data_IF_008556549795
#
_entry.id   IF_008556549795
#
_cell.length_a   1.000
_cell.length_b   1.000
_cell.length_c   1.000
_cell.angle_alpha   90.00
_cell.angle_beta   90.00
_cell.angle_gamma   90.00
#
_symmetry.space_group_name_H-M   'P 1'
#
loop_
_entity.id
_entity.type
_entity.pdbx_description
1 polymer ?
#
# COMPACT_ATOMS: atom_id res chain seq x y z
N UNK A 1 -10.42 6.28 -22.28
CA UNK A 1 -9.17 7.37 -22.11
C UNK A 1 -7.88 5.85 -23.42
N UNK A 2 -7.36 6.17 -23.78
CA UNK A 2 -6.28 5.37 -25.19
C UNK A 2 -5.61 4.75 -24.25
N UNK A 3 -5.08 4.12 -23.79
CA UNK A 3 -4.43 3.16 -22.77
C UNK A 3 -3.97 1.50 -23.05
N UNK A 4 -3.11 1.27 -22.88
CA UNK A 4 -2.70 -0.34 -22.83
C UNK A 4 -2.57 -0.56 -20.91
N UNK A 5 -3.74 -1.07 -20.88
CA UNK A 5 -4.60 -2.40 -20.00
C UNK A 5 -4.27 -3.50 -19.60
N UNK A 6 -2.94 -3.97 -18.87
CA UNK A 6 -2.16 -5.11 -17.98
C UNK A 6 -2.44 -5.62 -17.29
N UNK A 7 -3.22 -6.74 -17.18
CA UNK A 7 -3.97 -7.58 -15.78
C UNK A 7 -2.95 -8.17 -15.55
N UNK A 8 -1.94 -7.88 -14.68
CA UNK A 8 -0.68 -9.10 -14.16
C UNK A 8 -1.51 -10.21 -13.00
N UNK A 9 -2.07 -11.50 -13.35
CA UNK A 9 -2.55 -12.82 -12.56
C UNK A 9 -1.33 -12.96 -12.05
N UNK A 10 -1.29 -13.51 -11.05
CA UNK A 10 -0.51 -13.97 -10.18
C UNK A 10 -1.49 -14.95 -9.35
N UNK A 11 -2.56 -15.35 -9.58
CA UNK A 11 -3.31 -16.09 -8.02
C UNK A 11 -2.44 -17.64 -7.79
N UNK A 12 -2.07 -18.33 -8.53
CA UNK A 12 -1.21 -19.32 -8.02
C UNK A 12 -0.12 -18.81 -7.39
N UNK A 13 0.66 -17.19 -7.48
CA UNK A 13 1.91 -17.04 -6.25
C UNK A 13 1.02 -16.53 -4.90
N UNK A 14 -0.36 -16.52 -5.00
CA UNK A 14 -1.05 -16.00 -3.82
C UNK A 14 -1.92 -16.99 -3.00
N UNK A 15 -1.81 -18.23 -3.61
CA UNK A 15 -2.21 -19.46 -2.79
C UNK A 15 -1.37 -19.94 -1.78
N UNK A 16 -2.07 -20.67 -0.42
CA UNK A 16 -1.12 -21.20 -0.02
C UNK A 16 -1.44 -20.34 1.39
N UNK A 17 0.09 -19.62 2.20
CA UNK A 17 -0.19 -19.27 3.36
C UNK A 17 0.25 -17.61 3.19
N UNK A 18 -0.58 -16.67 4.00
CA UNK A 18 -0.21 -15.44 3.63
C UNK A 18 1.05 -15.01 3.90
N UNK A 19 1.89 -15.47 4.65
CA UNK A 19 3.48 -15.63 4.43
C UNK A 19 4.37 -15.93 3.42
N UNK A 20 3.77 -16.92 2.90
CA UNK A 20 3.75 -17.16 1.37
C UNK A 20 3.62 -16.15 0.26
N UNK A 21 2.28 -15.94 0.38
CA UNK A 21 1.94 -14.52 -0.82
C UNK A 21 3.26 -13.27 -0.44
N UNK A 22 2.68 -13.08 0.48
CA UNK A 22 3.75 -11.74 1.07
C UNK A 22 5.51 -12.05 0.60
N UNK A 23 5.66 -13.22 0.71
CA UNK A 23 7.16 -13.73 0.13
C UNK A 23 7.21 -13.38 -1.65
N UNK A 24 6.16 -14.27 -1.53
CA UNK A 24 6.15 -14.51 -3.32
C UNK A 24 5.91 -12.94 -4.22
N UNK A 25 5.32 -12.26 -3.50
CA UNK A 25 5.37 -10.52 -4.32
C UNK A 25 6.55 -9.98 -4.67
N UNK A 26 7.86 -10.52 -3.89
CA UNK A 26 9.34 -9.98 -4.65
C UNK A 26 9.45 -10.64 -5.51
N UNK A 27 9.08 -11.73 -6.11
CA UNK A 27 9.54 -12.23 -7.44
C UNK A 27 8.30 -11.61 -8.08
N UNK A 28 6.98 -11.53 -7.85
CA UNK A 28 6.18 -10.68 -8.88
C UNK A 28 6.43 -9.65 -9.14
N UNK A 29 7.37 -8.81 -8.27
CA UNK A 29 7.68 -7.24 -8.47
C UNK A 29 8.34 -7.48 -9.54
N UNK A 30 9.91 -8.13 -9.29
CA UNK A 30 10.85 -8.60 -9.93
C UNK A 30 10.55 -9.09 -11.62
N UNK A 31 9.60 -9.55 -11.85
CA UNK A 31 8.83 -10.33 -13.18
C UNK A 31 8.09 -8.93 -13.80
N UNK A 32 7.35 -7.71 -12.89
CA UNK A 32 6.90 -6.82 -13.51
C UNK A 32 8.05 -5.89 -14.11
N UNK A 33 8.99 -5.96 -13.10
CA UNK A 33 10.34 -4.77 -13.28
C UNK A 33 10.94 -5.64 -14.63
N UNK A 34 10.92 -6.45 -14.94
CA UNK A 34 11.87 -7.33 -16.06
C UNK A 34 11.16 -7.14 -17.00
N UNK A 35 9.67 -7.47 -17.27
CA UNK A 35 8.64 -6.70 -18.44
C UNK A 35 8.63 -5.43 -18.93
N UNK A 36 9.29 -4.26 -17.73
CA UNK A 36 8.95 -3.06 -18.13
C UNK A 36 10.55 -2.86 -18.45
N UNK A 37 11.43 -3.10 -18.12
CA UNK A 37 12.52 -3.28 -18.79
C UNK A 37 13.05 -4.07 -20.01
N UNK A 38 11.92 -5.11 -20.41
CA UNK A 38 12.14 -5.53 -21.51
C UNK A 38 11.32 -4.59 -22.71
N UNK A 39 10.17 -3.87 -22.34
CA UNK A 39 9.43 -3.04 -22.77
C UNK A 39 10.31 -1.51 -22.95
N UNK A 40 11.57 -1.02 -22.58
CA UNK A 40 12.32 -0.05 -22.71
C UNK A 40 13.11 -0.33 -23.67
N UNK A 41 13.81 -1.57 -23.77
CA UNK A 41 14.96 -2.28 -24.28
C UNK A 41 14.70 -2.09 -25.88
N UNK A 42 13.34 -3.37 -26.10
CA UNK A 42 12.92 -4.17 -27.04
C UNK A 42 11.97 -2.67 -28.39
N UNK A 43 11.38 -1.59 -26.89
CA UNK A 43 10.54 -0.67 -27.97
C UNK A 43 10.80 0.71 -27.26
N UNK A 44 11.87 0.61 -26.91
CA UNK A 44 12.25 2.46 -26.31
C UNK A 44 11.34 3.00 -25.64
N UNK A 45 10.27 2.50 -24.64
CA UNK A 45 8.86 2.54 -24.27
C UNK A 45 9.62 3.04 -22.79
N UNK A 46 9.64 4.46 -22.82
CA UNK A 46 9.47 5.29 -21.08
C UNK A 46 9.06 4.68 -20.08
N UNK A 47 9.63 4.49 -19.09
CA UNK A 47 8.99 4.45 -17.85
C UNK A 47 7.92 5.51 -17.20
N UNK A 48 8.36 6.43 -17.93
CA UNK A 48 7.44 7.64 -17.28
C UNK A 48 6.07 7.66 -18.57
N UNK A 49 5.73 6.48 -18.43
CA UNK A 49 4.72 6.42 -19.66
C UNK A 49 4.15 5.41 -19.03
N UNK A 50 4.70 4.79 -18.06
CA UNK A 50 3.88 3.77 -16.61
C UNK A 50 3.20 4.47 -15.78
N UNK A 51 1.90 3.62 -15.73
CA UNK A 51 1.32 3.47 -14.60
C UNK A 51 1.12 2.40 -13.85
N UNK A 52 1.62 1.78 -13.02
CA UNK A 52 1.35 0.77 -11.76
C UNK A 52 0.43 0.88 -10.91
N UNK A 53 -1.08 -0.15 -10.95
CA UNK A 53 -1.88 0.36 -9.79
C UNK A 53 -1.65 -1.09 -9.19
N UNK A 54 -1.87 -0.97 -7.79
CA UNK A 54 -1.21 -2.08 -6.92
C UNK A 54 -2.15 -2.23 -5.45
N UNK A 55 -3.69 -3.36 -5.49
CA UNK A 55 -4.35 -3.72 -4.66
C UNK A 55 -3.68 -4.50 -3.34
N UNK A 56 -4.04 -4.07 -2.07
CA UNK A 56 -3.41 -4.89 -0.78
C UNK A 56 -2.10 -5.26 -1.16
N UNK A 57 -1.89 -6.63 -1.43
CA UNK A 57 -0.56 -7.23 -1.76
C UNK A 57 0.51 -6.64 -2.82
N UNK A 58 -0.59 -6.11 -3.78
CA UNK A 58 -0.37 -5.68 -5.15
C UNK A 58 0.52 -4.23 -5.05
N UNK A 59 0.42 -3.87 -3.82
CA UNK A 59 0.62 -2.13 -3.88
C UNK A 59 2.22 -2.75 -3.36
N UNK A 60 2.23 -3.30 -2.43
CA UNK A 60 3.90 -3.51 -2.42
C UNK A 60 4.29 -4.30 -3.65
N UNK A 61 3.86 -4.73 -4.53
CA UNK A 61 4.57 -5.52 -5.70
C UNK A 61 4.76 -4.63 -6.65
N UNK A 62 3.95 -3.92 -6.68
CA UNK A 62 4.01 -2.04 -7.37
C UNK A 62 5.12 -1.89 -6.93
N UNK A 63 5.45 -1.16 -5.76
CA UNK A 63 6.64 -0.77 -5.12
C UNK A 63 8.17 -1.28 -5.18
N UNK A 64 7.80 -2.92 -5.11
CA UNK A 64 9.22 -3.76 -5.62
C UNK A 64 9.46 -3.39 -7.08
N UNK A 65 8.54 -3.53 -8.14
CA UNK A 65 8.97 -2.64 -9.31
C UNK A 65 9.18 -1.89 -9.55
N UNK A 66 8.78 -0.46 -8.92
CA UNK A 66 9.38 0.40 -9.17
C UNK A 66 10.73 0.74 -8.54
N UNK A 67 10.92 0.26 -7.46
CA UNK A 67 12.31 0.30 -6.73
C UNK A 67 13.25 -0.34 -7.52
N UNK A 68 13.24 -1.46 -8.56
CA UNK A 68 13.63 -2.35 -9.55
C UNK A 68 13.94 -0.99 -10.97
N UNK A 69 13.03 -0.45 -11.29
CA UNK A 69 13.17 0.27 -12.26
C UNK A 69 13.06 1.66 -12.30
N UNK A 70 14.09 2.73 -12.46
CA UNK A 70 13.94 3.86 -12.39
C UNK A 70 12.97 4.68 -12.63
N UNK A 71 12.12 5.64 -12.82
CA UNK A 71 11.81 6.82 -13.42
C UNK A 71 10.60 6.73 -13.60
N UNK A 72 9.79 5.06 -13.28
CA UNK A 72 8.11 5.50 -12.90
C UNK A 72 7.31 6.27 -12.83
N UNK A 73 6.18 6.63 -13.45
CA UNK A 73 5.66 8.08 -13.52
C UNK A 73 4.80 8.19 -12.25
N UNK A 74 4.33 6.60 -12.19
CA UNK A 74 2.96 6.48 -11.41
C UNK A 74 2.60 5.54 -10.17
N UNK A 75 2.57 5.08 -9.33
CA UNK A 75 2.74 4.24 -8.49
C UNK A 75 1.10 4.74 -8.15
N UNK A 76 0.09 3.88 -7.90
CA UNK A 76 -1.29 4.06 -7.08
C UNK A 76 -1.63 2.52 -6.00
N UNK A 77 -1.25 2.98 -4.95
CA UNK A 77 -1.86 2.00 -3.79
C UNK A 77 -2.72 1.96 -3.51
N UNK A 78 -4.09 1.04 -4.04
CA UNK A 78 -5.30 0.64 -3.24
C UNK A 78 -5.06 -0.19 -2.44
N UNK A 79 -5.15 0.40 -0.51
CA UNK A 79 -5.14 -0.60 0.50
C UNK A 79 -4.32 -0.93 0.81
N UNK A 80 -3.03 -0.39 0.27
CA UNK A 80 -1.48 -1.23 0.74
C UNK A 80 -2.01 -2.48 2.07
N UNK A 81 -1.46 -3.61 1.92
CA UNK A 81 -1.55 -4.40 2.97
C UNK A 81 -0.85 -4.39 4.34
N UNK A 82 -1.84 -4.28 5.46
CA UNK A 82 -0.93 -3.82 6.67
C UNK A 82 0.34 -4.80 7.17
N UNK A 83 -0.31 -5.87 7.25
CA UNK A 83 0.40 -7.42 8.11
C UNK A 83 1.85 -7.64 7.28
N UNK A 84 2.67 -7.89 7.87
CA UNK A 84 4.01 -7.99 7.62
C UNK A 84 4.68 -6.29 6.77
N UNK A 85 4.18 -5.70 6.69
CA UNK A 85 4.75 -4.05 5.39
C UNK A 85 4.70 -2.89 6.71
N UNK A 86 2.93 -2.73 7.84
CA UNK A 86 3.18 -1.87 8.45
C UNK A 86 4.22 -1.22 8.98
N UNK A 87 4.85 -0.22 9.71
CA UNK A 87 6.33 0.33 10.26
C UNK A 87 7.74 -0.34 9.69
N UNK A 88 7.74 -1.30 8.23
CA UNK A 88 8.93 -1.75 8.00
C UNK A 88 9.49 -0.67 7.26
N UNK A 89 10.81 -0.77 6.73
CA UNK A 89 11.94 -0.02 6.41
C UNK A 89 11.33 0.38 4.77
N UNK A 90 11.46 1.30 4.02
CA UNK A 90 11.59 1.68 2.97
C UNK A 90 11.47 0.00 1.44
N UNK A 91 12.33 -0.18 1.75
CA UNK A 91 13.15 -1.41 0.88
C UNK A 91 11.90 -2.54 0.84
N UNK A 92 11.35 -2.61 1.89
CA UNK A 92 10.53 -4.21 1.69
C UNK A 92 8.62 -3.84 1.52
N UNK A 93 7.98 -2.33 1.87
CA UNK A 93 6.97 -1.77 1.26
C UNK A 93 7.10 -0.62 0.13
N UNK A 94 5.58 -0.34 0.09
CA UNK A 94 4.93 0.25 -1.07
C UNK A 94 5.67 1.81 -0.33
N UNK A 95 6.61 2.95 -1.09
CA UNK A 95 7.28 3.75 -0.41
C UNK A 95 7.09 5.23 -1.44
N UNK A 96 7.07 6.42 -0.96
CA UNK A 96 7.34 7.48 -1.93
C UNK A 96 8.50 7.38 -3.24
N UNK A 97 9.65 6.93 -2.64
CA UNK A 97 10.86 6.42 -3.68
C UNK A 97 10.42 5.78 -4.67
N UNK A 98 9.98 5.16 -4.86
CA UNK A 98 9.56 4.07 -5.23
C UNK A 98 8.89 4.37 -7.00
N UNK A 99 8.49 5.56 -6.76
CA UNK A 99 8.08 6.05 -8.23
C UNK A 99 8.46 7.66 -8.40
N UNK A 100 8.22 8.81 -9.35
CA UNK A 100 7.82 9.71 -9.58
C UNK A 100 6.54 10.67 -8.88
N UNK A 101 5.70 9.85 -8.79
CA UNK A 101 4.54 10.01 -7.57
C UNK A 101 4.08 8.88 -7.25
N UNK A 102 3.63 8.95 -6.35
CA UNK A 102 3.13 7.60 -5.27
C UNK A 102 1.76 8.75 -4.57
N UNK A 103 0.51 7.82 -5.15
CA UNK A 103 -0.75 8.16 -4.27
C UNK A 103 -1.43 6.47 -3.90
N UNK A 104 -2.01 7.25 -2.51
CA UNK A 104 -2.56 6.10 -1.76
C UNK A 104 -3.70 5.96 -1.06
N UNK A 105 -4.44 4.95 -1.17
CA UNK A 105 -6.10 5.11 -0.90
C UNK A 105 -5.98 4.40 0.29
N UNK A 106 -6.17 4.43 1.13
CA UNK A 106 -6.63 4.09 2.54
C UNK A 106 -8.29 3.47 2.80
N UNK A 107 -8.29 2.42 3.06
CA UNK A 107 -10.23 2.54 2.91
C UNK A 107 -10.57 1.20 4.09
N UNK A 108 -9.88 0.14 4.34
CA UNK A 108 -9.65 -0.48 5.65
C UNK A 108 -8.23 -1.11 6.17
N UNK A 109 -8.04 0.70 6.65
CA UNK A 109 -6.98 0.87 7.83
C UNK A 109 -6.87 0.81 9.39
N UNK A 110 -8.29 -0.06 9.88
CA UNK A 110 -8.36 -0.19 11.18
C UNK A 110 -7.26 -1.16 11.84
N UNK A 111 -6.91 -0.49 13.28
CA UNK A 111 -5.30 -0.83 13.87
C UNK A 111 -5.75 -2.41 13.88
N UNK A 112 -4.89 -2.87 13.42
CA UNK A 112 -4.78 -4.43 13.86
C UNK A 112 -3.52 -4.38 14.68
N UNK A 113 -4.18 -4.91 16.00
CA UNK A 113 -3.80 -5.63 17.02
C UNK A 113 -2.48 -6.23 17.04
N UNK A 114 -1.62 -5.47 16.70
CA UNK A 114 0.08 -6.01 17.02
C UNK A 114 0.18 -5.58 18.04
N UNK A 115 0.83 -5.98 18.66
CA UNK A 115 1.44 -6.42 20.22
C UNK A 115 2.96 -5.43 19.96
N UNK A 116 2.43 -3.96 20.19
CA UNK A 116 3.29 -3.06 19.73
C UNK A 116 2.77 -1.31 20.08
N UNK A 117 3.16 -0.93 21.31
CA UNK A 117 2.29 0.20 21.64
C UNK A 117 3.25 1.11 20.58
N UNK A 118 2.60 1.88 19.58
CA UNK A 118 3.40 3.22 18.49
C UNK A 118 3.37 4.41 19.21
N UNK A 119 4.40 5.10 20.28
CA UNK A 119 4.22 6.05 20.83
C UNK A 119 4.24 7.18 19.28
N UNK A 120 3.30 8.30 18.65
CA UNK A 120 3.67 9.28 18.37
C UNK A 120 4.88 10.18 19.37
N UNK A 121 6.41 10.44 19.01
CA UNK A 121 6.97 11.55 19.13
C UNK A 121 6.09 12.80 18.94
N UNK A 122 5.96 13.46 19.61
CA UNK A 122 5.23 15.08 19.30
C UNK A 122 6.19 15.95 19.00
N UNK A 123 5.75 16.27 17.40
CA UNK A 123 6.56 17.54 17.28
C UNK A 123 5.55 18.95 17.54
N UNK A 124 6.35 19.48 18.20
CA UNK A 124 5.66 20.89 18.85
C UNK A 124 5.30 22.03 17.87
N UNK A 125 3.67 22.41 18.11
CA UNK A 125 3.20 23.61 17.32
C UNK A 125 1.67 23.98 18.01
N UNK A 126 1.83 24.68 18.20
CA UNK A 126 0.92 25.63 19.48
C UNK A 126 -0.14 25.38 18.59
N UNK A 127 -2.00 25.21 19.38
CA UNK A 127 -2.15 26.02 18.85
C UNK A 127 -4.03 24.99 18.71
N UNK A 128 -4.52 23.89 18.46
CA UNK A 128 -5.56 23.41 19.00
C UNK A 128 -5.52 22.52 20.01
N UNK A 129 -6.13 22.37 21.12
CA UNK A 129 -6.45 21.74 22.09
C UNK A 129 -7.88 20.85 21.58
N UNK A 130 -7.36 19.70 21.20
CA UNK A 130 -7.97 18.78 20.99
C UNK A 130 -7.84 17.64 22.36
N UNK A 131 -9.20 17.69 23.03
CA UNK A 131 -9.91 16.77 24.21
C UNK A 131 -8.88 15.55 24.65
N UNK A 132 -8.05 15.24 25.02
CA UNK A 132 -7.78 13.68 25.66
C UNK A 132 -9.07 12.96 26.17
N UNK A 133 -9.77 12.24 25.08
CA UNK A 133 -10.83 11.50 25.24
C UNK A 133 -9.74 10.29 25.47
N UNK A 134 -9.31 10.38 26.66
CA UNK A 134 -9.04 8.71 27.07
C UNK A 134 -10.54 8.03 27.51
N UNK A 135 -11.20 7.55 26.54
CA UNK A 135 -12.34 7.22 26.79
C UNK A 135 -12.49 5.70 25.47
N UNK A 136 -11.59 4.72 26.62
CA UNK A 136 -11.47 3.11 25.80
C UNK A 136 -12.81 2.47 25.82
N UNK A 137 -14.10 2.49 25.17
CA UNK A 137 -14.63 1.87 25.21
C UNK A 137 -15.05 1.71 23.81
N UNK A 138 -14.04 1.52 22.75
CA UNK A 138 -14.37 0.88 21.74
C UNK A 138 -14.66 -0.71 21.96
N UNK A 139 -15.40 -1.29 20.87
CA UNK A 139 -15.51 -2.01 20.75
C UNK A 139 -14.43 -2.92 20.65
N UNK A 140 -13.88 -4.03 20.97
CA UNK A 140 -12.59 -4.75 20.71
C UNK A 140 -12.64 -5.45 18.82
N UNK A 141 -13.08 -4.93 18.23
CA UNK A 141 -13.53 -5.71 16.53
C UNK A 141 -13.64 -5.08 15.85
N UNK A 142 -12.71 -4.04 14.86
CA UNK A 142 -12.19 -3.55 13.86
C UNK A 142 -10.87 -3.99 13.47
N UNK A 143 -10.91 -4.79 12.96
CA UNK A 143 -9.44 -5.53 12.41
C UNK A 143 -9.63 -5.22 11.10
N UNK A 144 -8.45 -4.38 10.74
CA UNK A 144 -8.09 -3.68 9.15
C UNK A 144 -7.21 -4.75 8.57
N UNK A 145 -7.03 -4.73 7.71
CA UNK A 145 -6.32 -5.41 6.49
C UNK A 145 -5.74 -4.58 6.01
N UNK A 146 -6.11 -3.42 5.74
CA UNK A 146 -4.75 -1.72 5.30
C UNK A 146 -3.94 -1.93 5.97
N UNK A 147 -2.76 -0.99 5.78
CA UNK A 147 -1.63 0.12 6.05
C UNK A 147 -2.40 1.13 6.61
N UNK A 148 -2.05 1.62 7.81
CA UNK A 148 -2.63 2.77 8.61
C UNK A 148 -1.35 4.79 7.85
N UNK A 149 -0.27 3.53 8.42
CA UNK A 149 0.70 4.79 7.97
C UNK A 149 0.93 5.30 6.20
N UNK A 150 0.94 6.64 6.21
CA UNK A 150 1.03 6.79 5.30
C UNK A 150 2.49 6.72 4.64
N UNK A 151 2.67 5.83 3.39
CA UNK A 151 3.09 5.46 2.07
C UNK A 151 3.29 6.20 0.76
N UNK A 152 2.22 6.92 0.42
CA UNK A 152 2.26 7.94 -0.69
C UNK A 152 3.24 9.13 -0.61
N UNK A 153 3.36 9.69 -1.81
CA UNK A 153 3.06 11.46 -1.88
C UNK A 153 2.03 12.23 -1.52
N UNK A 154 0.97 10.99 -1.68
CA UNK A 154 -0.41 12.01 -0.91
C UNK A 154 -1.16 10.08 -0.65
N UNK A 155 -1.61 10.78 0.33
CA UNK A 155 -2.59 9.69 1.10
C UNK A 155 -4.10 10.09 1.08
N UNK A 156 -4.83 9.43 0.88
CA UNK A 156 -6.46 10.12 1.18
C UNK A 156 -6.49 8.70 1.83
N UNK A 157 -7.94 9.18 2.58
CA UNK A 157 -8.55 8.34 3.73
C UNK A 157 -10.14 8.60 3.89
N UNK A 158 -10.64 8.29 2.72
CA UNK A 158 -11.97 8.28 1.91
C UNK A 158 -12.87 7.61 3.76
N UNK A 159 -13.97 8.68 4.23
CA UNK A 159 -14.43 7.82 5.07
C UNK A 159 -13.68 7.80 6.51
N UNK A 160 -12.87 8.53 6.84
CA UNK A 160 -11.52 8.18 7.72
C UNK A 160 -10.71 7.02 7.50
N UNK A 161 -10.59 6.30 6.46
CA UNK A 161 -9.91 5.39 5.91
C UNK A 161 -10.52 3.77 6.75
N UNK A 162 -10.69 3.50 7.46
CA UNK A 162 -11.49 2.78 8.40
C UNK A 162 -12.80 1.98 8.37
N UNK A 163 -13.56 2.66 8.00
CA UNK A 163 -15.06 1.93 8.37
C UNK A 163 -15.90 2.65 6.54
N UNK A 164 -16.25 1.66 5.11
CA UNK A 164 -16.49 2.45 4.60
C UNK A 164 -18.20 1.94 4.35
N UNK A 165 -18.90 3.08 4.20
CA UNK A 165 -20.31 3.28 4.05
C UNK A 165 -20.62 1.74 3.36
N UNK A 166 -21.20 1.46 3.61
CA UNK A 166 -22.24 -0.25 2.30
C UNK A 166 -21.30 -0.87 2.76
N UNK A 167 -19.97 -1.35 3.74
CA UNK A 167 -19.46 -2.72 3.84
C UNK A 167 -19.82 -2.84 4.97
N UNK A 168 -20.68 -3.93 5.00
CA UNK A 168 -21.12 -4.52 6.32
C UNK A 168 -20.31 -4.85 6.46
N UNK A 169 -19.32 -4.20 8.00
CA UNK A 169 -18.69 -4.55 9.03
C UNK A 169 -18.79 -6.44 9.01
N UNK A 170 -17.26 -7.21 8.72
CA UNK A 170 -17.72 -8.18 9.42
C UNK A 170 -17.99 -8.02 11.24
N UNK A 171 -18.85 -7.89 11.25
CA UNK A 171 -19.51 -8.35 12.92
C UNK A 171 -19.85 -9.72 12.76
N UNK A 172 -19.35 -10.68 13.17
CA UNK A 172 -20.09 -11.78 14.06
C UNK A 172 -21.04 -11.19 14.66
#
# INVERSE_FOLDING_TARGET
ENINCIAVDWKEGAKGTYVSAVNNIRVLGAEVAYFITALQKMFGYSPYEIHLIGHSLGAHTAGEAGRRVRGIRRITGLDPAGPYFEGTPPEVRLDPTDANFVDVIHSNAAHFPAAGKCSCARGHLQGWAWHQDTDWHLPMHVSGFGMYNTTGHLDFYPNGGTVMPGCADLIP
#
